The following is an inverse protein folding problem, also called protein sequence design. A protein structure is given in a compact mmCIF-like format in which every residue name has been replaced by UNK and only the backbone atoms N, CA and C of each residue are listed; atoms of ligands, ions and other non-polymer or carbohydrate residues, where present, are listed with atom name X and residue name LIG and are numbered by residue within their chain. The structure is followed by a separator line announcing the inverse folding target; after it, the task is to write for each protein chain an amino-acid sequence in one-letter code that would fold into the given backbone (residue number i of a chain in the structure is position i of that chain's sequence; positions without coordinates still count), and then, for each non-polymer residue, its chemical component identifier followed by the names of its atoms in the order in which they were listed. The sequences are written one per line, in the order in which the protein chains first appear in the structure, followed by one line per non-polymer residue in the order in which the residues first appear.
data_IF_156648086995
#
_entry.id   IF_156648086995
#
_cell.length_a   1.000
_cell.length_b   1.000
_cell.length_c   1.000
_cell.angle_alpha   90.00
_cell.angle_beta   90.00
_cell.angle_gamma   90.00
#
_symmetry.space_group_name_H-M   'P 1'
#
loop_
_entity.id
_entity.type
_entity.pdbx_description
1 polymer ?
#
# COMPACT_ATOMS: atom_id res chain seq x y z
N UNK A 1 -30.76 -35.08 24.40
CA UNK A 1 -29.93 -33.30 24.75
C UNK A 1 -31.16 -32.37 25.41
N UNK A 2 -32.33 -32.49 24.18
CA UNK A 2 -33.29 -31.46 24.65
C UNK A 2 -34.17 -32.10 25.86
N UNK A 3 -34.77 -33.10 26.04
CA UNK A 3 -35.65 -33.57 26.84
C UNK A 3 -34.45 -33.60 28.62
N UNK A 4 -33.50 -34.22 28.44
CA UNK A 4 -32.80 -33.82 30.00
C UNK A 4 -32.49 -32.37 29.95
N UNK A 5 -32.20 -31.21 29.32
CA UNK A 5 -32.62 -29.96 29.76
C UNK A 5 -33.46 -29.76 30.49
N UNK A 6 -34.91 -29.99 29.71
CA UNK A 6 -35.81 -29.85 30.61
C UNK A 6 -36.21 -30.79 31.56
N UNK A 7 -35.90 -31.89 32.04
CA UNK A 7 -35.65 -32.02 33.40
C UNK A 7 -35.16 -31.80 34.51
N UNK A 8 -33.90 -30.68 33.42
CA UNK A 8 -32.98 -30.03 34.68
C UNK A 8 -33.59 -28.94 35.24
N UNK A 9 -34.33 -28.09 33.80
CA UNK A 9 -35.05 -26.65 34.34
C UNK A 9 -35.83 -27.05 35.39
N UNK A 10 -37.09 -28.23 35.06
CA UNK A 10 -37.44 -28.25 36.04
C UNK A 10 -37.51 -28.75 37.41
N UNK A 11 -36.19 -29.26 37.71
CA UNK A 11 -35.06 -29.49 39.03
C UNK A 11 -34.99 -28.15 39.44
N UNK A 12 -34.30 -27.42 38.94
CA UNK A 12 -34.40 -26.16 39.39
C UNK A 12 -35.28 -25.38 39.68
N UNK A 13 -36.67 -25.46 39.23
CA UNK A 13 -37.60 -24.50 39.39
C UNK A 13 -38.71 -24.99 40.58
N UNK A 14 -37.75 -26.04 41.39
CA UNK A 14 -38.89 -27.06 42.63
C UNK A 14 -40.40 -26.94 42.15
N UNK A 15 -40.70 -27.32 40.28
CA UNK A 15 -42.43 -27.08 40.02
C UNK A 15 -43.10 -26.55 39.97
N UNK A 16 -42.77 -24.66 40.10
CA UNK A 16 -43.18 -23.26 40.11
C UNK A 16 -42.55 -23.61 38.38
N UNK A 17 -44.17 -23.25 37.61
CA UNK A 17 -44.42 -23.41 36.25
C UNK A 17 -43.67 -21.90 35.80
N UNK A 18 -43.37 -20.89 36.40
CA UNK A 18 -43.07 -19.13 36.39
C UNK A 18 -41.90 -19.29 36.38
N UNK A 19 -41.32 -19.64 37.37
CA UNK A 19 -39.83 -19.80 37.50
C UNK A 19 -39.26 -20.56 36.07
N UNK A 20 -39.87 -21.83 35.71
CA UNK A 20 -39.70 -22.40 34.59
C UNK A 20 -39.47 -21.96 33.30
N UNK A 21 -40.43 -20.98 33.19
CA UNK A 21 -40.94 -20.08 31.92
C UNK A 21 -39.56 -19.20 32.11
N UNK A 22 -39.24 -18.66 33.58
CA UNK A 22 -38.27 -17.21 32.92
C UNK A 22 -36.86 -17.98 33.28
N UNK A 23 -36.85 -18.52 33.52
CA UNK A 23 -35.05 -19.77 33.07
C UNK A 23 -34.92 -20.84 31.83
N UNK A 24 -36.08 -20.80 31.36
CA UNK A 24 -36.10 -20.99 30.04
C UNK A 24 -35.51 -19.88 29.33
N UNK A 25 -36.73 -19.15 29.05
CA UNK A 25 -36.42 -18.10 28.38
C UNK A 25 -34.74 -17.33 28.27
N UNK A 26 -34.12 -17.93 29.33
CA UNK A 26 -32.72 -16.96 30.16
C UNK A 26 -32.05 -17.76 29.33
N UNK A 27 -32.11 -19.16 29.56
CA UNK A 27 -31.02 -20.13 28.75
C UNK A 27 -31.50 -20.34 27.33
N UNK A 28 -32.34 -19.79 26.46
CA UNK A 28 -32.73 -19.81 24.97
C UNK A 28 -32.21 -18.36 24.32
N UNK A 29 -32.10 -17.01 25.49
CA UNK A 29 -31.01 -15.90 25.53
C UNK A 29 -29.61 -16.36 25.46
N UNK A 30 -29.04 -16.84 26.15
CA UNK A 30 -27.54 -17.31 26.39
C UNK A 30 -27.28 -17.75 25.51
N UNK A 31 -27.86 -19.01 24.97
CA UNK A 31 -27.56 -20.27 23.13
C UNK A 31 -27.51 -19.27 22.39
N UNK A 32 -28.30 -18.32 21.85
CA UNK A 32 -28.76 -17.16 21.31
C UNK A 32 -27.76 -16.78 20.81
N UNK A 33 -27.37 -15.56 21.99
CA UNK A 33 -26.17 -14.80 21.75
C UNK A 33 -24.81 -15.89 21.82
N UNK A 34 -25.10 -17.27 21.91
CA UNK A 34 -23.13 -17.74 21.94
C UNK A 34 -23.26 -18.96 20.41
N UNK A 35 -24.52 -18.75 19.88
CA UNK A 35 -24.92 -19.25 18.73
C UNK A 35 -24.35 -17.93 17.87
N UNK A 36 -24.50 -16.88 18.19
CA UNK A 36 -24.48 -15.33 17.17
C UNK A 36 -22.95 -15.22 17.43
N UNK A 37 -22.36 -15.13 18.41
CA UNK A 37 -21.25 -14.24 18.52
C UNK A 37 -20.13 -15.02 18.62
N UNK A 38 -19.82 -16.48 19.03
CA UNK A 38 -18.64 -17.46 19.10
C UNK A 38 -18.48 -17.60 17.81
N UNK A 39 -18.98 -17.82 17.18
CA UNK A 39 -18.62 -18.52 15.44
C UNK A 39 -18.43 -17.01 14.66
N UNK A 40 -18.70 -16.01 14.92
CA UNK A 40 -18.26 -14.83 14.39
C UNK A 40 -16.49 -14.46 15.06
N UNK A 41 -16.12 -14.82 16.31
CA UNK A 41 -15.10 -14.70 16.77
C UNK A 41 -13.78 -15.64 16.29
N UNK A 42 -14.44 -16.93 16.42
CA UNK A 42 -13.88 -17.84 16.01
C UNK A 42 -13.43 -18.12 14.21
N UNK A 43 -14.53 -17.46 13.33
CA UNK A 43 -14.13 -17.03 12.16
C UNK A 43 -13.27 -15.48 12.27
N UNK A 44 -13.11 -14.51 12.73
CA UNK A 44 -11.80 -13.70 12.66
C UNK A 44 -10.90 -14.69 13.17
N UNK A 45 -10.68 -15.08 14.15
CA UNK A 45 -9.07 -15.45 14.83
C UNK A 45 -8.97 -16.54 13.81
N UNK A 46 -9.66 -17.31 12.95
CA UNK A 46 -9.40 -18.47 11.83
C UNK A 46 -8.62 -17.55 10.88
N UNK A 47 -9.69 -16.87 10.43
CA UNK A 47 -9.24 -15.85 9.25
C UNK A 47 -7.66 -14.79 9.52
N UNK A 48 -7.53 -14.43 10.85
CA UNK A 48 -5.78 -13.96 10.99
C UNK A 48 -4.99 -14.55 11.09
N UNK A 49 -5.51 -16.28 11.45
CA UNK A 49 -4.15 -17.14 11.25
C UNK A 49 -3.94 -17.59 9.94
N UNK A 50 -4.83 -17.85 9.31
CA UNK A 50 -5.08 -18.22 7.81
C UNK A 50 -4.40 -16.87 6.39
N UNK A 51 -4.54 -16.22 6.76
CA UNK A 51 -4.92 -15.26 5.84
C UNK A 51 -3.44 -14.21 6.31
N UNK A 52 -2.78 -13.61 5.40
CA UNK A 52 -1.51 -12.25 5.71
C UNK A 52 -2.81 -10.71 4.71
N UNK A 53 -1.92 -9.87 5.69
CA UNK A 53 -2.73 -8.74 4.72
C UNK A 53 -1.45 -7.37 4.70
N UNK A 54 -1.79 -6.91 3.39
CA UNK A 54 -0.86 -5.67 3.51
C UNK A 54 -1.38 -4.22 3.09
N UNK A 55 -1.34 -3.80 3.68
CA UNK A 55 -2.11 -2.60 4.36
C UNK A 55 -0.98 -0.97 4.01
N UNK A 56 -1.58 -0.32 3.03
CA UNK A 56 -1.02 0.80 2.49
C UNK A 56 -1.98 2.06 2.80
N UNK A 57 -1.51 3.17 3.19
CA UNK A 57 -2.71 3.98 4.03
C UNK A 57 -2.23 5.95 2.54
N UNK A 58 -3.19 6.11 2.55
CA UNK A 58 -3.51 7.65 1.59
C UNK A 58 -2.63 8.84 2.39
N UNK A 59 -2.17 8.80 3.17
CA UNK A 59 -0.80 9.44 3.87
C UNK A 59 0.78 9.19 2.80
N UNK A 60 0.53 7.94 2.56
CA UNK A 60 2.09 7.89 1.91
C UNK A 60 2.32 8.01 -0.08
N UNK A 61 3.16 8.26 0.01
CA UNK A 61 2.88 8.32 -1.65
C UNK A 61 2.66 6.26 -2.23
N UNK A 62 3.19 5.54 -1.44
CA UNK A 62 3.55 4.23 -1.79
C UNK A 62 1.86 3.36 -2.02
N UNK A 63 0.96 4.71 -1.61
CA UNK A 63 -0.44 4.33 -2.13
C UNK A 63 -0.89 4.67 -3.40
N UNK A 64 -0.53 5.83 -3.85
CA UNK A 64 -0.45 6.60 -5.27
C UNK A 64 0.32 5.71 -6.29
N UNK A 65 1.15 5.28 -5.97
CA UNK A 65 2.63 4.26 -6.39
C UNK A 65 1.00 2.90 -6.78
N UNK A 66 1.04 2.39 -5.99
CA UNK A 66 0.19 1.23 -5.64
C UNK A 66 -1.15 1.42 -6.58
N UNK A 67 -1.57 2.49 -6.27
CA UNK A 67 -3.18 2.91 -7.93
C UNK A 67 -2.64 2.91 -8.75
N UNK A 68 -1.90 3.55 -9.30
CA UNK A 68 -0.93 3.21 -10.39
C UNK A 68 -0.51 2.26 -11.18
N UNK A 69 0.05 1.44 -10.77
CA UNK A 69 0.14 -0.45 -10.38
C UNK A 69 -0.71 -0.60 -11.57
N UNK A 70 -2.33 -1.01 -9.93
CA UNK A 70 -3.17 -1.26 -10.91
C UNK A 70 -4.10 -1.07 -12.04
N UNK A 71 -3.93 0.73 -12.57
CA UNK A 71 -4.03 0.77 -13.63
C UNK A 71 -3.07 0.62 -14.74
N UNK A 72 -2.34 0.62 -14.80
CA UNK A 72 -1.01 -0.04 -15.59
C UNK A 72 -1.01 -1.69 -16.04
N UNK A 73 -1.51 -2.35 -15.03
CA UNK A 73 -1.43 -4.00 -15.33
C UNK A 73 -2.94 -4.12 -15.55
N UNK A 74 -3.71 -2.86 -15.99
CA UNK A 74 -5.06 -3.27 -16.33
C UNK A 74 -6.15 -4.20 -14.93
N UNK A 75 -5.90 -3.98 -13.88
CA UNK A 75 -6.70 -5.02 -12.99
C UNK A 75 -8.52 -4.08 -12.87
N UNK A 76 -8.12 -2.42 -13.13
CA UNK A 76 -8.99 -1.60 -12.96
C UNK A 76 -10.37 -2.17 -13.81
N UNK A 77 -9.66 -2.88 -14.91
CA UNK A 77 -10.69 -3.08 -15.66
C UNK A 77 -11.59 -4.40 -15.30
N UNK A 78 -11.31 -5.02 -14.32
CA UNK A 78 -12.07 -6.10 -13.29
C UNK A 78 -12.87 -5.80 -12.18
N UNK A 79 -12.35 -4.28 -11.84
CA UNK A 79 -13.01 -3.69 -10.71
C UNK A 79 -14.57 -3.69 -10.76
N UNK A 80 -15.48 -4.30 -10.63
CA UNK A 80 -16.72 -3.88 -10.35
C UNK A 80 -17.09 -2.25 -10.08
N UNK A 81 -16.23 -1.98 -9.14
CA UNK A 81 -16.54 -0.40 -8.53
C UNK A 81 -14.96 0.30 -8.66
N UNK A 82 -14.82 1.84 -9.41
CA UNK A 82 -13.96 2.10 -9.71
C UNK A 82 -14.06 3.80 -9.21
N UNK A 83 -12.80 4.22 -8.99
CA UNK A 83 -13.17 5.73 -8.30
C UNK A 83 -11.98 6.64 -9.29
N UNK A 84 -12.52 8.00 -9.68
CA UNK A 84 -11.18 8.46 -10.07
C UNK A 84 -9.98 9.17 -8.77
N UNK A 85 -9.09 9.25 -9.12
CA UNK A 85 -8.07 9.84 -8.39
C UNK A 85 -7.62 10.54 -9.14
N UNK A 86 -6.81 11.77 -8.45
CA UNK A 86 -5.45 12.83 -9.17
C UNK A 86 -4.84 12.69 -7.98
N UNK A 87 -3.05 12.34 -8.53
CA UNK A 87 -2.24 12.39 -8.09
C UNK A 87 -1.93 13.54 -6.57
N UNK A 88 -2.16 13.12 -5.32
CA UNK A 88 -2.24 14.19 -4.06
C UNK A 88 -1.10 14.56 -3.97
N UNK A 89 0.00 13.83 -4.48
CA UNK A 89 1.70 13.54 -4.38
C UNK A 89 2.56 14.42 -5.40
N UNK A 90 2.09 15.43 -5.99
CA UNK A 90 2.39 16.16 -7.24
C UNK A 90 2.20 15.72 -8.41
N UNK A 91 1.66 14.13 -8.95
CA UNK A 91 1.15 13.86 -10.07
C UNK A 91 0.03 14.49 -10.94
N UNK A 92 0.16 15.31 -12.13
CA UNK A 92 -0.79 15.78 -12.39
C UNK A 92 -1.50 14.45 -13.10
N UNK A 93 -1.16 13.28 -13.59
CA UNK A 93 -1.33 12.10 -14.33
C UNK A 93 -2.72 11.53 -13.04
N UNK A 94 -4.33 11.99 -13.96
CA UNK A 94 -5.52 11.18 -13.36
C UNK A 94 -5.26 9.80 -13.16
N UNK A 95 -6.02 8.58 -12.69
CA UNK A 95 -5.87 7.75 -12.18
C UNK A 95 -7.03 6.75 -12.27
N UNK A 96 -7.74 5.99 -12.56
CA UNK A 96 -8.66 5.16 -12.73
C UNK A 96 -8.15 4.35 -11.64
N UNK A 97 -8.47 4.88 -10.44
CA UNK A 97 -8.63 4.16 -9.52
C UNK A 97 -9.11 2.62 -8.75
N UNK A 98 -9.30 2.36 -7.75
CA UNK A 98 -10.24 1.20 -7.17
C UNK A 98 -11.23 1.93 -6.51
N UNK A 99 -12.33 1.38 -6.32
CA UNK A 99 -13.38 2.00 -5.69
C UNK A 99 -13.44 1.14 -4.19
N UNK A 100 -14.23 2.39 -3.67
CA UNK A 100 -14.61 1.60 -2.36
C UNK A 100 -15.04 0.52 -2.06
N UNK A 101 -14.69 -0.92 -1.32
CA UNK A 101 -15.29 -2.08 -0.66
C UNK A 101 -14.24 -3.13 -1.60
N UNK A 102 -14.81 -4.57 -1.84
CA UNK A 102 -13.47 -5.38 -1.70
C UNK A 102 -14.08 -5.98 -3.11
N UNK A 103 -12.81 -6.16 -3.61
CA UNK A 103 -12.65 -6.92 -5.50
C UNK A 103 -11.11 -7.97 -5.05
N UNK A 104 -11.50 -8.27 -6.36
CA UNK A 104 -10.66 -9.98 -6.12
C UNK A 104 -9.27 -9.79 -7.74
N UNK A 105 -8.13 -10.28 -7.73
CA UNK A 105 -7.70 -10.07 -8.33
C UNK A 105 -6.95 -10.93 -8.44
N UNK A 106 -6.07 -11.74 -9.74
CA UNK A 106 -4.82 -12.97 -9.59
C UNK A 106 -3.68 -12.26 -9.85
N UNK A 107 -3.01 -12.16 -8.75
CA UNK A 107 -1.16 -12.29 -9.12
C UNK A 107 -0.72 -13.22 -9.46
N UNK A 108 0.35 -13.60 -10.68
CA UNK A 108 0.32 -15.17 -11.23
C UNK A 108 -0.79 -15.98 -10.61
N UNK A 109 -0.38 -16.94 -9.95
CA UNK A 109 -1.77 -17.73 -9.64
C UNK A 109 -2.33 -18.22 -8.12
N UNK A 110 -2.06 -16.78 -7.39
CA UNK A 110 -2.93 -16.50 -5.79
C UNK A 110 -3.37 -15.50 -6.17
N UNK A 111 -4.86 -15.69 -5.78
CA UNK A 111 -5.93 -14.82 -5.34
C UNK A 111 -5.78 -13.93 -4.35
N UNK A 112 -5.95 -12.67 -4.81
CA UNK A 112 -5.68 -11.88 -3.80
C UNK A 112 -7.06 -10.94 -3.33
N UNK A 113 -7.37 -10.47 -2.46
CA UNK A 113 -8.63 -9.87 -1.78
C UNK A 113 -8.31 -8.29 -1.97
N UNK A 114 -8.62 -7.44 -2.65
CA UNK A 114 -8.39 -5.99 -2.69
C UNK A 114 -9.45 -5.17 -2.05
N UNK A 115 -9.31 -4.92 -0.85
CA UNK A 115 -10.32 -3.83 0.03
C UNK A 115 -9.62 -2.87 0.39
N UNK A 116 -10.69 -1.74 -0.88
CA UNK A 116 -10.40 -0.71 0.08
C UNK A 116 -11.34 0.21 0.51
N UNK A 117 -11.09 0.99 1.86
CA UNK A 117 -11.85 1.06 3.17
C UNK A 117 -11.54 2.53 3.04
N UNK A 118 -12.52 3.54 3.45
CA UNK A 118 -12.31 4.77 3.65
C UNK A 118 -12.97 5.20 5.03
N UNK A 119 -11.89 5.59 5.58
CA UNK A 119 -12.54 6.13 7.20
C UNK A 119 -13.05 7.83 7.26
N UNK A 120 -13.96 7.68 8.02
CA UNK A 120 -14.98 9.13 8.55
C UNK A 120 -13.41 10.04 8.57
N UNK A 121 -13.24 10.79 8.11
CA UNK A 121 -12.65 12.31 8.61
C UNK A 121 -13.37 13.13 9.25
N UNK A 122 -13.06 13.81 10.25
CA UNK A 122 -13.90 15.04 10.38
C UNK A 122 -13.11 16.70 9.48
N UNK A 123 -11.47 15.97 9.12
CA UNK A 123 -11.17 16.89 8.07
C UNK A 123 -11.56 16.70 6.30
N UNK A 124 -11.74 17.79 5.87
CA UNK A 124 -11.38 17.97 4.31
C UNK A 124 -11.07 16.97 3.65
N UNK A 125 -10.07 15.86 4.49
CA UNK A 125 -8.75 14.80 3.70
C UNK A 125 -9.88 13.57 3.77
N UNK A 126 -10.28 12.89 3.12
CA UNK A 126 -10.60 11.31 2.94
C UNK A 126 -9.27 11.08 3.25
N UNK A 127 -9.27 9.89 4.23
CA UNK A 127 -8.59 9.19 5.01
C UNK A 127 -9.12 7.74 4.38
N UNK A 128 -7.78 7.26 3.57
CA UNK A 128 -8.27 5.93 2.85
C UNK A 128 -7.01 4.55 2.74
N UNK A 129 -7.40 3.44 2.80
CA UNK A 129 -6.48 2.47 3.24
C UNK A 129 -7.05 1.60 2.00
N UNK A 130 -6.06 0.85 1.39
CA UNK A 130 -5.77 -0.72 0.64
C UNK A 130 -5.20 -1.61 1.84
N UNK A 131 -6.40 -2.72 1.79
CA UNK A 131 -5.61 -3.90 2.19
C UNK A 131 -5.92 -4.72 1.29
N UNK A 132 -4.83 -5.57 1.05
CA UNK A 132 -4.51 -6.70 -0.16
C UNK A 132 -4.11 -8.19 1.22
N UNK A 133 -5.25 -8.55 0.77
CA UNK A 133 -5.24 -10.00 1.66
C UNK A 133 -4.78 -11.32 0.65
N UNK A 134 -4.17 -12.16 1.38
CA UNK A 134 -4.21 -13.34 0.53
C UNK A 134 -3.93 -14.39 1.59
N UNK A 135 -4.30 -15.71 1.05
CA UNK A 135 -4.34 -17.17 1.97
C UNK A 135 -2.18 -17.29 2.07
N UNK A 136 -2.16 -18.03 3.72
CA UNK A 136 -1.38 -18.76 3.67
C UNK A 136 0.04 -16.99 4.10
N UNK A 137 0.76 -17.79 5.00
CA UNK A 137 1.71 -16.70 5.41
C UNK A 137 3.02 -16.15 5.02
N UNK A 138 3.15 -17.01 3.70
CA UNK A 138 4.87 -16.36 3.20
C UNK A 138 4.46 -14.74 2.86
N UNK A 139 5.53 -14.33 3.14
CA UNK A 139 5.17 -12.82 2.71
C UNK A 139 6.01 -12.72 1.14
N UNK A 140 6.97 -13.94 0.44
CA UNK A 140 7.53 -13.55 -0.91
C UNK A 140 6.73 -12.86 -1.90
N UNK A 141 5.35 -13.41 -1.95
CA UNK A 141 4.35 -12.60 -3.08
C UNK A 141 4.30 -11.25 -2.40
N UNK A 142 4.43 -10.65 -1.29
CA UNK A 142 4.17 -9.16 -1.05
C UNK A 142 5.47 -8.28 -1.77
N UNK A 143 6.68 -9.36 -1.38
CA UNK A 143 7.88 -8.38 -1.23
C UNK A 143 8.19 -8.27 -3.22
N UNK A 144 7.43 -9.28 -3.94
CA UNK A 144 7.95 -9.11 -5.64
C UNK A 144 6.56 -8.42 -5.94
N UNK A 145 5.63 -8.04 -5.62
CA UNK A 145 4.22 -7.01 -5.47
C UNK A 145 5.05 -5.60 -5.33
N UNK A 146 5.71 -5.31 -4.30
CA UNK A 146 6.50 -4.18 -3.81
C UNK A 146 7.89 -4.07 -4.28
N UNK A 147 8.90 -4.81 -4.84
CA UNK A 147 9.39 -4.76 -6.41
C UNK A 147 9.19 -4.62 -7.13
N UNK A 148 7.99 -4.72 -7.93
CA UNK A 148 7.41 -4.57 -8.93
C UNK A 148 6.95 -2.73 -9.23
N UNK A 149 5.83 -2.35 -8.09
CA UNK A 149 5.91 -1.00 -7.67
C UNK A 149 6.70 0.08 -7.67
N UNK A 150 8.06 -0.75 -6.53
CA UNK A 150 9.07 0.06 -6.66
C UNK A 150 9.71 0.03 -8.21
N UNK A 151 10.25 -0.37 -8.65
CA UNK A 151 10.68 -0.67 -10.14
C UNK A 151 10.31 -0.24 -10.73
N UNK A 152 9.19 0.43 -11.24
CA UNK A 152 8.11 0.85 -12.06
C UNK A 152 7.99 2.63 -12.15
N UNK A 153 7.88 3.39 -10.26
CA UNK A 153 8.55 4.49 -9.81
C UNK A 153 9.81 5.26 -9.52
N UNK A 154 10.44 4.20 -10.76
CA UNK A 154 11.19 5.23 -11.45
C UNK A 154 11.07 6.15 -12.11
N UNK A 155 11.39 7.13 -11.87
CA UNK A 155 11.13 8.54 -11.96
C UNK A 155 12.52 8.85 -12.81
N UNK A 156 13.34 7.93 -13.35
CA UNK A 156 14.37 7.78 -14.19
C UNK A 156 14.39 8.13 -15.11
N UNK A 157 13.26 8.18 -15.82
CA UNK A 157 13.52 9.30 -17.33
C UNK A 157 13.09 10.69 -16.99
N UNK A 158 12.72 11.20 -15.93
CA UNK A 158 12.42 12.55 -16.06
C UNK A 158 13.49 13.35 -15.28
N UNK A 159 14.28 14.82 -15.37
CA UNK A 159 14.68 15.28 -14.78
C UNK A 159 14.19 16.89 -14.41
N UNK A 160 13.82 16.99 -13.15
CA UNK A 160 13.18 18.21 -12.31
C UNK A 160 13.96 19.43 -12.36
N UNK A 161 13.50 20.20 -13.02
CA UNK A 161 14.80 21.44 -13.01
C UNK A 161 13.64 22.99 -11.70
N UNK A 162 14.65 22.88 -10.50
CA UNK A 162 14.05 24.05 -9.65
C UNK A 162 15.21 24.96 -10.15
N UNK A 163 14.76 26.23 -9.73
CA UNK A 163 14.64 27.52 -10.01
C UNK A 163 14.95 28.12 -8.38
N UNK A 164 16.07 29.14 -7.70
CA UNK A 164 16.35 29.55 -7.11
C UNK A 164 15.26 31.26 -6.98
N UNK A 165 14.52 31.07 -5.89
CA UNK A 165 13.53 32.40 -5.67
C UNK A 165 13.37 32.55 -4.07
N UNK A 166 13.92 33.72 -3.75
CA UNK A 166 13.69 34.26 -2.58
C UNK A 166 14.53 33.07 -1.14
N UNK A 167 15.60 32.53 -1.50
CA UNK A 167 16.28 32.23 -0.57
C UNK A 167 15.77 30.61 -0.93
N UNK A 168 14.52 30.51 -1.59
CA UNK A 168 14.08 28.60 -1.63
C UNK A 168 14.27 28.23 -2.94
N UNK A 169 14.13 26.99 -3.19
CA UNK A 169 14.16 26.07 -4.72
C UNK A 169 12.49 26.18 -4.97
N UNK A 170 12.53 26.17 -6.20
CA UNK A 170 11.36 26.48 -6.31
C UNK A 170 11.52 25.39 -7.61
N UNK A 171 10.53 24.41 -7.58
CA UNK A 171 9.97 23.44 -8.59
C UNK A 171 9.78 24.46 -9.66
N UNK A 172 10.46 24.01 -10.88
CA UNK A 172 9.76 24.82 -11.95
C UNK A 172 9.04 24.47 -13.24
N UNK A 173 9.84 23.23 -13.75
CA UNK A 173 8.84 22.00 -14.82
C UNK A 173 9.96 20.88 -14.45
N UNK A 174 9.28 19.90 -15.24
CA UNK A 174 9.86 18.90 -16.00
C UNK A 174 10.32 18.21 -16.95
N UNK A 175 11.56 17.81 -17.32
CA UNK A 175 11.71 17.44 -18.61
C UNK A 175 12.19 15.90 -18.67
N UNK A 176 12.04 15.31 -20.23
CA UNK A 176 12.15 14.09 -19.93
C UNK A 176 14.16 13.88 -20.51
N UNK A 177 14.50 12.86 -19.48
CA UNK A 177 16.04 12.72 -19.63
C UNK A 177 16.83 12.44 -20.97
N UNK A 178 17.47 13.24 -21.29
CA UNK A 178 18.16 13.21 -22.74
C UNK A 178 19.13 12.46 -22.46
N UNK A 179 19.18 11.01 -23.71
CA UNK A 179 20.31 10.17 -23.86
C UNK A 179 21.84 10.93 -23.88
N UNK A 180 22.33 10.90 -23.30
CA UNK A 180 23.90 11.53 -23.61
C UNK A 180 24.59 11.34 -24.56
N UNK A 181 24.32 9.96 -25.16
CA UNK A 181 25.00 10.04 -27.33
C UNK A 181 24.31 10.95 -27.39
N UNK A 182 22.98 11.18 -27.22
CA UNK A 182 22.59 12.36 -27.95
C UNK A 182 23.45 13.77 -28.54
N UNK A 183 24.34 13.77 -27.57
CA UNK A 183 24.86 15.38 -27.35
C UNK A 183 26.48 14.79 -28.21
N UNK A 184 26.39 16.04 -29.01
CA UNK A 184 27.90 15.87 -30.01
C UNK A 184 29.04 16.48 -29.73
N UNK A 185 29.72 15.90 -29.04
CA UNK A 185 31.11 16.83 -28.36
C UNK A 185 32.44 15.91 -28.70
N UNK A 186 33.35 15.99 -28.69
CA UNK A 186 34.74 15.08 -28.68
C UNK A 186 34.35 13.75 -27.82
N UNK A 187 34.33 12.63 -28.20
CA UNK A 187 34.08 11.42 -27.44
C UNK A 187 35.30 11.09 -26.43
N UNK A 188 36.66 11.99 -26.58
CA UNK A 188 37.29 11.66 -25.92
C UNK A 188 37.30 12.47 -24.48
N UNK A 189 36.62 14.04 -24.67
CA UNK A 189 36.14 14.73 -23.74
C UNK A 189 34.68 13.76 -23.32
N UNK A 190 33.60 13.36 -23.49
CA UNK A 190 32.83 12.74 -23.34
C UNK A 190 33.26 11.46 -22.20
N UNK A 191 34.52 11.10 -22.80
CA UNK A 191 34.40 9.75 -21.50
C UNK A 191 35.79 10.09 -20.67
N UNK A 192 36.40 10.95 -20.38
CA UNK A 192 37.01 11.70 -19.73
C UNK A 192 35.89 12.03 -18.29
N UNK A 193 35.34 13.03 -19.12
CA UNK A 193 33.96 13.35 -17.86
C UNK A 193 33.29 12.27 -17.56
N UNK A 194 32.74 11.36 -18.06
CA UNK A 194 31.90 10.54 -17.54
C UNK A 194 33.06 9.28 -16.51
N UNK A 195 33.93 9.53 -16.72
CA UNK A 195 34.95 8.58 -16.13
C UNK A 195 35.26 9.00 -14.65
N UNK A 196 35.08 10.72 -14.79
CA UNK A 196 35.81 11.26 -13.59
C UNK A 196 34.87 11.32 -12.60
N UNK A 197 33.57 11.46 -13.05
CA UNK A 197 32.34 11.87 -12.40
C UNK A 197 32.04 10.29 -11.74
N UNK A 198 32.34 9.24 -12.60
CA UNK A 198 32.09 7.67 -11.67
C UNK A 198 33.49 7.33 -10.57
N UNK A 199 34.57 7.91 -11.05
CA UNK A 199 35.64 7.92 -9.69
C UNK A 199 35.63 8.91 -8.47
N UNK A 200 34.91 10.17 -9.16
CA UNK A 200 34.23 10.48 -7.85
C UNK A 200 33.36 10.23 -6.77
N UNK A 201 32.10 9.33 -8.00
CA UNK A 201 31.07 8.78 -7.11
C UNK A 201 31.42 7.61 -5.86
N UNK A 202 32.70 6.69 -6.77
CA UNK A 202 33.03 5.63 -6.16
C UNK A 202 33.92 6.23 -4.98
N UNK A 203 34.28 7.21 -4.91
CA UNK A 203 35.62 7.76 -3.48
C UNK A 203 35.04 7.97 -2.54
N UNK A 204 33.55 8.48 -2.07
CA UNK A 204 33.03 8.39 -1.31
C UNK A 204 33.49 8.30 0.25
N UNK A 205 33.93 6.87 0.34
CA UNK A 205 34.66 6.28 1.60
C UNK A 205 35.26 7.41 1.80
N UNK A 206 36.67 7.56 1.13
CA UNK A 206 37.78 7.74 1.06
C UNK A 206 38.06 9.07 1.40
N UNK A 207 36.60 9.99 0.70
CA UNK A 207 36.57 11.46 1.53
C UNK A 207 36.65 11.74 2.75
N UNK A 208 35.54 10.62 3.25
CA UNK A 208 34.61 10.67 4.52
C UNK A 208 35.93 10.38 5.28
N UNK A 209 36.65 9.12 5.14
CA UNK A 209 38.02 8.76 5.69
C UNK A 209 38.80 10.23 6.01
N UNK A 210 39.17 10.51 5.22
CA UNK A 210 40.18 11.98 5.37
C UNK A 210 39.32 13.42 5.50
N UNK A 211 38.18 13.16 6.23
CA UNK A 211 37.69 14.38 6.35
C UNK A 211 37.35 15.76 5.66
N UNK A 212 38.12 15.22 4.33
CA UNK A 212 37.32 16.10 3.23
C UNK A 212 36.24 16.44 2.61
N UNK A 213 35.86 17.64 2.60
CA UNK A 213 34.11 17.80 1.75
C UNK A 213 33.96 17.14 0.50
N UNK A 214 33.24 16.37 0.46
CA UNK A 214 33.10 15.44 -0.77
C UNK A 214 32.29 16.60 -1.84
N UNK A 215 32.49 17.31 -2.32
CA UNK A 215 32.49 17.80 -3.47
C UNK A 215 33.23 17.78 -5.15
N UNK A 216 32.89 17.82 -5.99
CA UNK A 216 33.65 17.45 -7.18
C UNK A 216 32.92 19.03 -8.11
N UNK A 217 33.89 19.90 -8.37
CA UNK A 217 33.61 20.81 -9.54
C UNK A 217 34.04 20.96 -10.91
N UNK A 218 33.35 20.43 -11.91
CA UNK A 218 33.23 20.67 -13.35
C UNK A 218 33.38 22.17 -14.04
N UNK A 219 34.25 22.32 -14.76
CA UNK A 219 34.46 23.67 -15.38
C UNK A 219 34.06 23.22 -17.10
N UNK A 220 32.98 23.40 -17.16
CA UNK A 220 33.28 23.30 -19.27
C UNK A 220 32.92 24.71 -19.89
N UNK A 221 34.06 24.73 -20.55
CA UNK A 221 34.14 26.22 -21.32
C UNK A 221 34.75 25.86 -22.59
N UNK A 222 34.03 26.73 -23.37
CA UNK A 222 34.18 26.86 -24.94
C UNK A 222 33.25 27.57 -25.86
N UNK A 223 33.62 27.42 -26.99
CA UNK A 223 32.39 28.66 -27.74
C UNK A 223 31.77 28.44 -28.36
#
# INVERSE_FOLDING_TARGET
MIAKMFEYINSLSGGNQMIAGAISLWFMGTITYICREVPRQVYAVVKKHITTEFISTSQHESFHALLKWFEKKGYTKKFRRVKFSNGRFGSNETVKSVGYGTHMIWFGCVPIWVTLNKEDAKTEMDKESIILTKAGRSHTLFDKLIKEIIKRDDKTNKFEVYRASKGEWLYSCWQPKRDFNSVIMDEEVKTELIKTIDDFIKSEEWYIKHGIPYSLGILLYGA
#
